data_IF_656085142964
#
_entry.id   IF_656085142964
#
_cell.length_a   1.000
_cell.length_b   1.000
_cell.length_c   1.000
_cell.angle_alpha   90.00
_cell.angle_beta   90.00
_cell.angle_gamma   90.00
#
_symmetry.space_group_name_H-M   'P 1'
#
loop_
_entity.id
_entity.type
_entity.pdbx_description
1 polymer ?
#
# COMPACT_ATOMS: atom_id res chain seq x y z
N UNK A 1 -6.94 -13.54 31.38
CA UNK A 1 -7.25 -13.36 29.75
C UNK A 1 -8.12 -12.19 29.57
N UNK A 2 -8.00 -10.80 29.46
CA UNK A 2 -8.86 -9.91 28.77
C UNK A 2 -8.33 -9.76 27.77
N UNK A 3 -8.86 -9.65 26.39
CA UNK A 3 -9.13 -9.60 25.27
C UNK A 3 -9.69 -8.23 25.28
N UNK A 4 -8.66 -7.50 24.77
CA UNK A 4 -9.04 -5.56 24.33
C UNK A 4 -9.90 -5.22 23.51
N UNK A 5 -10.99 -5.43 23.29
CA UNK A 5 -11.68 -4.83 22.82
C UNK A 5 -11.56 -3.36 22.19
N UNK A 6 -11.03 -3.47 20.80
CA UNK A 6 -11.38 -1.56 20.47
C UNK A 6 -12.72 -1.05 20.49
N UNK A 7 -12.26 0.05 21.69
CA UNK A 7 -13.18 1.28 21.75
C UNK A 7 -14.19 1.63 21.06
N UNK A 8 -15.16 1.34 19.86
CA UNK A 8 -16.02 2.15 19.38
C UNK A 8 -16.75 2.98 19.74
N UNK A 9 -16.01 4.34 19.98
CA UNK A 9 -17.00 4.92 20.24
C UNK A 9 -17.92 5.88 19.65
N UNK A 10 -19.17 4.94 19.77
CA UNK A 10 -20.50 5.39 18.62
C UNK A 10 -20.76 6.86 19.51
N UNK A 11 -20.97 7.81 19.06
CA UNK A 11 -21.20 9.04 19.42
C UNK A 11 -22.82 8.83 18.32
N UNK A 12 -24.10 8.73 19.29
CA UNK A 12 -25.27 8.64 18.93
C UNK A 12 -25.79 8.96 17.62
N UNK A 13 -27.39 8.22 17.07
CA UNK A 13 -27.52 8.17 15.89
C UNK A 13 -27.60 9.49 14.90
N UNK A 14 -26.92 9.37 13.81
CA UNK A 14 -26.91 10.05 12.79
C UNK A 14 -28.29 10.25 12.22
N UNK A 15 -28.92 11.11 12.80
CA UNK A 15 -30.51 11.45 12.30
C UNK A 15 -29.86 12.59 11.06
N UNK A 16 -29.79 11.56 9.72
CA UNK A 16 -29.63 12.43 8.24
C UNK A 16 -30.54 13.41 8.23
N UNK A 17 -30.48 14.48 8.32
CA UNK A 17 -31.22 15.77 8.11
C UNK A 17 -31.01 15.91 6.34
N UNK A 18 -32.21 15.23 5.96
CA UNK A 18 -32.04 15.83 4.91
C UNK A 18 -32.23 17.31 4.55
N UNK A 19 -31.12 17.97 4.35
CA UNK A 19 -31.11 19.50 4.14
C UNK A 19 -32.42 20.06 3.05
N UNK A 20 -33.58 20.59 3.92
CA UNK A 20 -34.34 21.62 3.32
C UNK A 20 -33.58 21.96 2.35
N UNK A 21 -34.09 21.95 1.06
CA UNK A 21 -33.87 23.25 0.03
C UNK A 21 -33.64 24.23 0.19
N UNK A 22 -33.14 25.14 1.13
CA UNK A 22 -33.22 25.85 1.38
C UNK A 22 -31.94 27.19 0.22
N UNK A 23 -32.41 27.55 -0.18
CA UNK A 23 -31.63 28.73 -1.72
C UNK A 23 -30.11 27.98 -1.09
N UNK A 24 -29.58 28.32 -2.40
CA UNK A 24 -28.43 27.82 -2.83
C UNK A 24 -27.23 29.50 -2.09
N UNK A 25 -26.23 29.27 -1.06
CA UNK A 25 -25.88 30.16 -0.67
C UNK A 25 -24.80 30.09 -1.72
N UNK A 26 -24.82 30.93 -3.09
CA UNK A 26 -23.76 30.87 -4.34
C UNK A 26 -22.23 31.58 -3.83
N UNK A 27 -22.01 30.99 -2.90
CA UNK A 27 -20.37 31.43 -2.89
C UNK A 27 -19.92 30.80 -4.22
N UNK A 28 -19.78 32.20 -5.54
CA UNK A 28 -19.05 31.58 -6.26
C UNK A 28 -17.75 30.80 -6.07
N UNK A 29 -18.04 29.42 -6.74
CA UNK A 29 -16.55 28.51 -6.67
C UNK A 29 -16.14 28.80 -7.91
N UNK A 30 -15.17 30.32 -7.88
CA UNK A 30 -14.76 30.12 -9.42
C UNK A 30 -14.05 29.20 -10.26
N UNK A 31 -13.84 27.79 -9.38
CA UNK A 31 -13.32 26.67 -10.24
C UNK A 31 -14.62 25.52 -10.49
N UNK A 32 -15.16 25.34 -11.42
CA UNK A 32 -16.03 24.43 -11.96
C UNK A 32 -15.70 23.09 -11.40
N UNK A 33 -14.30 22.85 -11.37
CA UNK A 33 -14.02 21.38 -11.02
C UNK A 33 -14.93 21.16 -9.58
N UNK A 34 -14.90 22.36 -8.44
CA UNK A 34 -15.40 22.10 -7.40
C UNK A 34 -16.64 22.34 -6.67
N UNK A 35 -17.96 22.13 -8.10
CA UNK A 35 -18.92 22.01 -8.51
C UNK A 35 -19.91 21.26 -7.43
N UNK A 36 -20.96 21.28 -6.49
CA UNK A 36 -21.54 20.50 -6.05
C UNK A 36 -21.65 19.08 -6.84
N UNK A 37 -22.20 19.40 -7.83
CA UNK A 37 -22.60 17.78 -9.02
C UNK A 37 -21.22 17.28 -9.07
N UNK A 38 -20.17 18.31 -9.52
CA UNK A 38 -18.89 17.18 -9.84
C UNK A 38 -18.27 16.48 -8.61
N UNK A 39 -18.48 17.13 -7.33
CA UNK A 39 -18.36 16.54 -6.27
C UNK A 39 -19.09 15.66 -5.51
N UNK A 40 -20.13 15.42 -6.06
CA UNK A 40 -21.13 14.36 -5.57
C UNK A 40 -20.52 13.08 -6.44
N UNK A 41 -20.72 13.18 -7.72
CA UNK A 41 -19.95 12.51 -8.92
C UNK A 41 -18.71 11.74 -8.35
N UNK A 42 -17.73 12.86 -8.01
CA UNK A 42 -16.58 11.80 -7.82
C UNK A 42 -16.33 11.53 -5.75
N UNK A 43 -17.05 11.93 -4.97
CA UNK A 43 -17.72 11.05 -3.86
C UNK A 43 -17.68 9.27 -3.96
N UNK A 44 -18.86 9.73 -4.80
CA UNK A 44 -19.20 8.28 -5.04
C UNK A 44 -18.13 7.40 -5.75
N UNK A 45 -17.07 7.61 -6.47
CA UNK A 45 -15.81 6.98 -6.26
C UNK A 45 -14.91 6.35 -5.32
N UNK A 46 -15.08 7.53 -4.29
CA UNK A 46 -14.22 7.17 -3.02
C UNK A 46 -15.14 6.41 -2.05
N UNK A 47 -16.60 6.26 -1.96
CA UNK A 47 -17.27 6.16 -1.11
C UNK A 47 -16.99 4.08 -0.86
N UNK A 48 -16.65 3.99 0.06
CA UNK A 48 -16.51 2.26 0.64
C UNK A 48 -14.75 2.15 0.60
N UNK A 49 -14.33 2.97 -0.18
CA UNK A 49 -12.58 3.09 0.01
C UNK A 49 -12.13 3.16 1.23
N UNK A 50 -11.20 1.94 1.88
CA UNK A 50 -10.34 2.04 3.02
C UNK A 50 -9.08 2.32 3.13
N UNK A 51 -8.86 2.81 3.93
CA UNK A 51 -7.61 3.46 4.08
C UNK A 51 -6.66 1.74 3.54
N UNK A 52 -5.20 2.97 3.67
CA UNK A 52 -4.00 2.12 3.98
C UNK A 52 -3.70 1.21 5.51
N UNK A 53 -3.36 0.38 5.07
CA UNK A 53 -2.55 -0.53 6.85
C UNK A 53 -2.10 0.83 7.55
N UNK A 54 -2.00 1.59 8.37
CA UNK A 54 -1.73 2.78 9.47
C UNK A 54 -0.39 2.13 10.13
N UNK A 55 0.56 2.57 10.15
CA UNK A 55 1.70 2.40 10.58
C UNK A 55 2.20 3.27 10.84
N UNK A 56 3.27 3.74 12.18
CA UNK A 56 3.76 5.00 12.99
C UNK A 56 5.23 3.85 13.74
N UNK A 57 6.46 4.84 13.69
CA UNK A 57 7.10 4.24 14.58
C UNK A 57 7.40 5.26 16.23
N UNK A 58 8.03 4.52 17.03
CA UNK A 58 9.28 5.46 17.73
C UNK A 58 10.35 5.02 17.88
N UNK A 59 11.02 6.01 17.21
CA UNK A 59 12.44 6.07 16.67
C UNK A 59 13.30 5.73 17.90
N UNK A 60 12.85 7.05 18.88
CA UNK A 60 13.70 6.58 20.40
C UNK A 60 13.87 5.09 20.73
N UNK A 61 12.82 4.20 20.72
CA UNK A 61 13.03 3.19 20.94
C UNK A 61 13.75 2.33 19.92
N UNK A 62 13.79 2.46 18.68
CA UNK A 62 14.26 1.94 18.02
C UNK A 62 16.08 2.07 18.19
N UNK A 63 16.25 3.30 18.67
CA UNK A 63 17.61 3.46 18.79
C UNK A 63 18.26 3.13 19.57
N UNK A 64 17.46 2.82 21.07
CA UNK A 64 17.72 2.28 22.10
C UNK A 64 17.61 0.72 22.03
N UNK A 65 17.44 0.23 21.03
CA UNK A 65 17.93 -1.12 20.18
C UNK A 65 19.11 -1.52 19.61
N UNK A 66 19.64 -0.05 19.77
CA UNK A 66 20.94 -0.53 18.81
C UNK A 66 20.24 -0.12 17.10
N UNK A 67 19.51 -0.29 16.57
CA UNK A 67 19.38 0.28 15.22
C UNK A 67 20.06 1.69 14.84
N UNK A 68 20.63 1.59 13.61
CA UNK A 68 21.58 2.40 13.01
C UNK A 68 20.41 3.62 12.00
N UNK A 69 19.36 3.06 10.99
CA UNK A 69 18.98 3.48 10.15
C UNK A 69 17.69 5.02 10.70
N UNK A 70 17.66 4.82 12.25
CA UNK A 70 16.65 5.72 12.76
C UNK A 70 17.93 7.14 12.55
N UNK A 71 18.96 7.25 12.35
CA UNK A 71 20.16 8.58 12.48
C UNK A 71 20.29 8.75 11.13
N UNK A 72 20.15 7.94 10.00
CA UNK A 72 19.73 8.39 8.76
C UNK A 72 18.44 8.78 8.16
N UNK A 73 17.25 8.59 9.31
CA UNK A 73 15.84 8.78 9.11
C UNK A 73 16.25 10.19 9.44
N UNK A 74 16.87 10.65 10.70
CA UNK A 74 17.12 11.78 11.47
C UNK A 74 17.61 13.30 10.40
N UNK A 75 18.85 12.41 9.28
CA UNK A 75 19.35 13.29 8.43
C UNK A 75 18.33 13.41 7.27
N UNK A 76 17.33 12.72 7.27
CA UNK A 76 16.85 13.33 6.14
C UNK A 76 15.28 13.55 6.30
N UNK A 77 15.02 14.56 8.18
CA UNK A 77 14.36 15.13 8.58
C UNK A 77 12.30 14.61 8.37
N UNK A 78 12.19 13.03 8.49
CA UNK A 78 11.33 12.43 8.74
C UNK A 78 10.74 11.80 10.01
N UNK A 79 11.33 12.30 10.74
CA UNK A 79 11.13 11.85 12.29
C UNK A 79 9.39 11.95 12.88
N UNK A 80 9.48 13.15 12.60
CA UNK A 80 8.16 13.83 12.95
C UNK A 80 6.65 13.13 12.04
N UNK A 81 7.03 13.01 10.75
CA UNK A 81 5.83 12.22 10.07
C UNK A 81 6.15 10.56 10.08
N UNK A 82 7.24 10.42 10.39
CA UNK A 82 7.34 8.91 10.74
C UNK A 82 6.32 7.99 12.03
N UNK A 83 6.49 9.19 13.10
CA UNK A 83 5.90 9.67 14.59
C UNK A 83 4.68 9.89 14.22
N UNK A 84 3.95 10.55 13.09
CA UNK A 84 2.29 11.27 13.18
C UNK A 84 1.69 9.71 14.08
N UNK A 85 0.85 9.84 14.93
CA UNK A 85 -0.16 9.26 15.65
C UNK A 85 -1.62 10.14 16.09
N UNK A 86 -2.46 9.10 16.33
CA UNK A 86 -3.50 9.91 16.70
C UNK A 86 -5.17 9.41 15.84
N UNK A 87 -5.82 10.37 15.74
CA UNK A 87 -7.29 9.78 15.36
C UNK A 87 -7.26 10.44 13.89
N UNK A 88 -8.20 9.56 13.04
CA UNK A 88 -8.13 9.62 11.74
C UNK A 88 -10.05 9.76 11.72
N UNK A 89 -10.20 10.68 10.36
CA UNK A 89 -11.66 11.07 10.43
C UNK A 89 -12.07 10.44 8.41
N UNK A 90 -12.35 9.15 8.59
CA UNK A 90 -12.48 8.19 7.17
C UNK A 90 -13.11 9.02 6.80
N UNK A 91 -14.30 9.63 6.61
CA UNK A 91 -15.15 10.53 6.02
C UNK A 91 -14.44 11.18 5.05
N UNK A 92 -13.55 12.11 5.91
CA UNK A 92 -12.99 13.11 5.53
C UNK A 92 -11.96 13.36 4.66
N UNK A 93 -10.99 12.17 4.77
CA UNK A 93 -9.78 11.74 4.02
C UNK A 93 -10.47 11.06 2.63
N UNK A 94 -11.70 10.60 2.37
CA UNK A 94 -12.43 10.29 1.53
C UNK A 94 -12.49 11.05 0.81
N UNK A 95 -13.04 12.29 1.27
CA UNK A 95 -13.63 13.51 0.26
C UNK A 95 -12.25 14.39 -0.03
N UNK A 96 -10.95 14.33 0.93
CA UNK A 96 -9.87 14.65 0.23
C UNK A 96 -9.64 14.59 -0.90
N UNK A 97 -9.20 13.32 -0.90
CA UNK A 97 -8.76 12.39 -2.30
C UNK A 97 -9.79 12.43 -3.33
N UNK A 98 -11.52 12.59 -3.09
CA UNK A 98 -11.94 12.68 -4.21
C UNK A 98 -11.95 14.20 -4.67
N UNK A 99 -11.55 15.31 -3.76
CA UNK A 99 -11.36 16.28 -4.16
C UNK A 99 -9.94 16.67 -4.64
N UNK A 100 -9.23 15.86 -4.34
CA UNK A 100 -7.52 15.84 -4.94
C UNK A 100 -7.31 15.91 -6.73
N UNK A 101 -6.67 17.52 -6.34
CA UNK A 101 -6.23 17.65 -8.04
C UNK A 101 -4.69 18.00 -8.20
N UNK A 102 -3.73 18.18 -9.33
CA UNK A 102 -2.71 19.03 -9.95
C UNK A 102 -3.37 20.12 -10.82
N UNK A 103 -3.52 21.08 -10.95
CA UNK A 103 -3.39 22.40 -11.41
C UNK A 103 -2.86 23.30 -11.41
N UNK A 104 -1.89 23.91 -12.58
CA UNK A 104 -1.17 25.21 -12.76
C UNK A 104 -0.24 25.06 -11.58
N UNK A 105 0.91 23.89 -11.66
CA UNK A 105 1.82 23.57 -11.13
C UNK A 105 1.76 23.37 -9.16
N UNK A 106 0.28 23.58 -8.92
CA UNK A 106 0.54 22.87 -7.65
C UNK A 106 -0.88 22.16 -7.29
N UNK A 107 -0.85 21.53 -6.31
CA UNK A 107 -1.74 20.59 -5.32
C UNK A 107 -2.94 21.29 -4.57
N UNK A 108 -3.82 19.96 -5.38
CA UNK A 108 -5.39 21.35 -3.89
C UNK A 108 -5.84 19.64 -4.05
N UNK A 109 -6.81 20.46 -2.89
CA UNK A 109 -7.81 19.29 -2.51
C UNK A 109 -8.52 20.56 -1.74
N UNK A 110 -10.27 20.04 -1.38
CA UNK A 110 -11.26 20.21 -0.54
C UNK A 110 -12.00 19.70 0.93
N UNK A 111 -12.05 20.15 2.01
CA UNK A 111 -12.86 19.34 2.79
C UNK A 111 -14.02 20.23 3.48
N UNK A 112 -14.72 19.71 3.44
CA UNK A 112 -15.90 20.50 4.36
C UNK A 112 -16.38 22.03 3.53
N UNK A 113 -16.03 22.21 2.31
CA UNK A 113 -16.12 23.24 1.77
C UNK A 113 -14.54 24.39 2.00
N UNK A 114 -13.92 23.95 2.40
CA UNK A 114 -12.67 24.10 3.15
C UNK A 114 -11.34 23.58 1.64
N UNK A 115 -11.58 25.34 0.67
CA UNK A 115 -10.56 24.92 -0.17
C UNK A 115 -9.47 25.46 0.56
N UNK A 116 -7.81 24.30 0.01
CA UNK A 116 -6.42 24.82 0.42
C UNK A 116 -5.41 24.00 -0.36
N UNK A 117 -4.11 24.76 -0.70
CA UNK A 117 -2.87 24.19 -1.68
C UNK A 117 -2.42 23.22 -0.38
N UNK A 118 -1.94 22.10 -0.89
CA UNK A 118 -1.02 21.15 0.21
C UNK A 118 0.47 21.95 -0.35
N UNK A 119 0.86 22.89 0.32
CA UNK A 119 2.04 23.38 0.40
C UNK A 119 3.20 23.28 0.77
N UNK A 120 4.17 23.73 1.21
CA UNK A 120 5.31 23.53 2.10
C UNK A 120 4.99 24.19 3.54
N UNK A 121 3.92 25.15 3.96
CA UNK A 121 3.64 25.04 5.07
C UNK A 121 2.73 24.05 5.74
N UNK A 122 2.25 23.14 4.97
CA UNK A 122 1.21 22.11 5.57
C UNK A 122 2.27 21.15 5.64
N UNK A 123 3.07 20.83 4.95
CA UNK A 123 3.90 19.72 5.05
C UNK A 123 5.03 20.38 6.17
N UNK A 124 5.56 21.17 6.60
CA UNK A 124 6.21 21.77 7.38
C UNK A 124 5.57 21.45 8.71
N UNK A 125 4.54 22.08 8.71
CA UNK A 125 3.26 22.38 9.93
C UNK A 125 2.68 20.93 10.46
N UNK A 126 2.36 20.38 9.85
CA UNK A 126 1.80 19.34 9.98
C UNK A 126 2.74 17.82 9.78
N UNK A 127 3.70 17.82 9.47
CA UNK A 127 4.42 17.05 8.68
C UNK A 127 5.99 17.07 9.42
N UNK A 128 6.21 17.94 9.25
CA UNK A 128 7.58 18.30 9.52
C UNK A 128 8.91 18.41 8.62
N UNK A 129 8.00 18.27 7.08
CA UNK A 129 9.04 17.97 5.87
C UNK A 129 9.03 18.80 5.11
N UNK A 130 10.32 18.99 4.91
CA UNK A 130 10.69 20.20 3.95
C UNK A 130 10.83 19.49 2.73
N UNK A 131 10.55 20.38 1.67
CA UNK A 131 10.30 20.37 0.33
C UNK A 131 11.84 20.07 0.09
N UNK A 132 12.87 20.70 0.62
CA UNK A 132 14.31 20.00 0.75
C UNK A 132 14.97 19.01 -0.06
N UNK A 133 15.89 19.21 -1.19
CA UNK A 133 16.49 17.73 -1.36
C UNK A 133 15.74 17.47 -3.10
N UNK A 134 16.20 15.92 -3.29
CA UNK A 134 15.61 15.86 -4.64
C UNK A 134 14.62 14.80 -5.06
N UNK A 135 13.44 15.16 -6.09
CA UNK A 135 12.85 14.01 -6.16
C UNK A 135 13.53 12.56 -6.42
N UNK A 136 13.42 11.60 -6.40
CA UNK A 136 14.51 10.27 -6.55
C UNK A 136 14.30 9.38 -7.69
N UNK A 137 13.22 10.19 -8.60
CA UNK A 137 13.42 10.01 -10.36
C UNK A 137 14.30 10.63 -11.29
N UNK A 138 14.29 11.80 -10.40
CA UNK A 138 15.04 13.05 -10.57
C UNK A 138 16.88 13.27 -10.37
N UNK A 139 17.09 12.61 -9.61
CA UNK A 139 18.09 12.82 -8.79
C UNK A 139 19.01 12.56 -9.72
N UNK A 140 19.98 13.42 -10.21
CA UNK A 140 20.91 12.96 -11.10
C UNK A 140 22.21 11.98 -10.29
N UNK A 141 22.43 12.12 -9.00
CA UNK A 141 23.36 11.70 -8.59
C UNK A 141 22.56 9.78 -8.67
N UNK A 142 21.66 9.81 -7.86
CA UNK A 142 20.86 8.76 -7.95
C UNK A 142 21.60 7.67 -9.44
N UNK A 143 20.90 8.34 -10.66
CA UNK A 143 20.81 8.03 -11.59
C UNK A 143 22.32 7.36 -12.22
N UNK A 144 23.22 8.38 -11.72
CA UNK A 144 24.88 7.84 -11.94
C UNK A 144 25.33 6.50 -11.85
N UNK A 145 25.04 6.76 -10.03
CA UNK A 145 25.75 6.00 -9.17
C UNK A 145 24.55 4.56 -8.56
N UNK A 146 23.44 4.42 -8.81
CA UNK A 146 22.52 3.68 -8.29
C UNK A 146 22.60 2.21 -9.65
N UNK A 147 23.45 0.73 -9.30
CA UNK A 147 22.83 -0.17 -9.87
C UNK A 147 22.27 -1.18 -8.97
N UNK A 148 20.57 -1.10 -9.76
CA UNK A 148 19.58 -2.01 -8.77
C UNK A 148 20.35 -3.15 -8.55
N UNK A 149 21.20 -4.25 -8.89
CA UNK A 149 21.83 -5.42 -9.02
C UNK A 149 22.48 -5.14 -7.60
N UNK A 150 23.73 -4.76 -8.00
CA UNK A 150 25.06 -4.32 -6.66
C UNK A 150 24.19 -4.07 -5.98
N UNK A 151 23.19 -2.46 -5.43
CA UNK A 151 22.63 -2.01 -4.30
C UNK A 151 21.94 -3.03 -3.80
N UNK A 152 21.04 -3.82 -4.27
CA UNK A 152 20.23 -5.13 -3.86
C UNK A 152 21.27 -6.09 -3.17
N UNK A 153 21.95 -6.48 -3.73
CA UNK A 153 23.07 -7.46 -3.20
C UNK A 153 23.92 -6.99 -2.08
N UNK A 154 24.16 -5.62 -1.63
CA UNK A 154 24.60 -4.75 -0.58
C UNK A 154 23.50 -4.77 0.50
N UNK A 155 22.21 -5.07 0.07
CA UNK A 155 21.50 -5.22 1.37
C UNK A 155 21.29 -6.41 1.99
N UNK A 156 21.47 -7.39 1.33
CA UNK A 156 21.13 -8.78 1.59
C UNK A 156 21.90 -9.10 3.29
N UNK A 157 21.12 -10.07 3.60
CA UNK A 157 22.08 -10.56 5.23
C UNK A 157 23.04 -11.58 4.96
N UNK A 158 23.22 -11.92 3.44
CA UNK A 158 24.12 -13.02 2.94
C UNK A 158 24.21 -12.97 1.64
N UNK A 159 25.22 -13.22 0.58
CA UNK A 159 25.67 -13.85 -0.63
C UNK A 159 25.06 -14.81 -1.06
N UNK A 160 23.97 -16.22 -0.18
CA UNK A 160 23.65 -16.91 -0.83
C UNK A 160 22.23 -16.53 -1.09
N UNK A 161 22.03 -15.70 -0.42
CA UNK A 161 20.22 -15.29 -0.77
C UNK A 161 20.06 -14.41 -2.16
N UNK A 162 21.01 -14.16 -2.44
CA UNK A 162 21.20 -13.56 -3.70
C UNK A 162 20.87 -14.37 -5.05
N UNK A 163 19.40 -13.84 -5.80
CA UNK A 163 19.06 -15.06 -6.83
C UNK A 163 19.23 -14.03 -8.04
N UNK A 164 20.16 -14.64 -9.69
CA UNK A 164 20.25 -13.74 -10.17
C UNK A 164 18.94 -13.78 -10.93
N UNK A 165 18.75 -12.91 -11.32
CA UNK A 165 17.67 -11.60 -12.08
C UNK A 165 16.31 -11.96 -11.19
N UNK A 166 16.32 -11.91 -9.70
CA UNK A 166 15.26 -11.68 -9.10
C UNK A 166 15.53 -11.02 -7.95
N UNK A 167 14.50 -10.25 -7.79
CA UNK A 167 14.12 -9.04 -6.83
C UNK A 167 13.76 -10.08 -5.64
N UNK A 168 14.77 -10.61 -4.29
CA UNK A 168 13.99 -11.74 -3.94
C UNK A 168 13.20 -11.29 -2.56
N UNK A 169 12.77 -11.70 -1.65
CA UNK A 169 11.49 -11.45 -0.66
C UNK A 169 12.18 -10.47 0.42
N UNK A 170 11.41 -9.58 0.95
CA UNK A 170 11.97 -8.76 1.81
C UNK A 170 13.24 -9.21 2.96
N UNK A 171 12.23 -10.96 3.37
CA UNK A 171 13.36 -11.78 4.07
C UNK A 171 14.52 -11.94 4.32
N UNK A 172 15.15 -11.72 2.66
CA UNK A 172 16.49 -11.58 2.35
C UNK A 172 17.29 -10.62 2.66
N UNK A 173 16.37 -9.54 2.82
CA UNK A 173 17.45 -8.31 3.12
C UNK A 173 18.03 -8.23 4.76
N UNK A 174 19.31 -8.10 5.50
CA UNK A 174 19.75 -7.36 6.77
C UNK A 174 18.54 -7.11 7.72
N UNK A 175 18.74 -7.46 8.71
CA UNK A 175 17.71 -7.09 9.78
C UNK A 175 17.52 -5.21 9.65
N UNK A 176 18.49 -4.39 9.62
CA UNK A 176 18.61 -2.87 9.39
C UNK A 176 17.83 -2.45 7.78
N UNK A 177 18.31 -3.39 7.11
CA UNK A 177 17.81 -2.73 6.03
C UNK A 177 15.94 -3.71 5.86
N UNK A 178 15.67 -4.45 6.01
CA UNK A 178 14.65 -4.87 5.98
C UNK A 178 13.44 -3.97 6.96
N UNK A 179 13.85 -3.39 7.84
CA UNK A 179 13.32 -2.51 8.83
C UNK A 179 13.29 -0.89 8.00
N UNK A 180 14.32 -0.54 7.46
CA UNK A 180 14.58 0.53 6.75
C UNK A 180 13.41 -0.10 5.53
N UNK A 181 13.23 -0.59 4.42
CA UNK A 181 12.87 -1.47 3.57
C UNK A 181 10.75 -1.12 4.24
N UNK A 182 10.42 -1.56 5.44
CA UNK A 182 9.52 -1.45 5.98
C UNK A 182 8.83 -0.12 6.22
N UNK A 183 9.73 1.08 6.94
CA UNK A 183 9.40 2.23 7.03
C UNK A 183 9.28 3.36 5.77
N UNK A 184 9.99 3.07 4.48
CA UNK A 184 9.77 3.44 3.38
C UNK A 184 8.32 3.40 3.01
N UNK A 185 8.40 1.75 2.93
CA UNK A 185 6.98 0.81 1.96
C UNK A 185 5.89 1.40 2.39
N UNK A 186 5.19 1.64 3.77
CA UNK A 186 4.59 1.51 4.79
C UNK A 186 4.50 2.48 5.01
N UNK A 187 5.01 3.78 5.45
CA UNK A 187 4.67 5.06 6.07
C UNK A 187 5.21 6.48 5.27
N UNK A 188 6.24 6.23 4.62
CA UNK A 188 7.12 7.57 3.63
C UNK A 188 6.61 7.12 2.25
N UNK A 189 6.36 6.37 1.30
CA UNK A 189 5.93 5.80 -0.16
C UNK A 189 5.06 5.13 0.08
N UNK A 190 3.75 4.76 0.67
CA UNK A 190 2.59 4.33 0.79
C UNK A 190 2.30 3.56 -0.17
N UNK A 191 2.43 1.99 -0.54
CA UNK A 191 1.77 1.72 -2.08
C UNK A 191 0.91 0.54 -1.58
N UNK A 192 0.09 0.19 -2.92
CA UNK A 192 -1.06 -0.45 -2.83
C UNK A 192 -0.93 -1.90 -2.70
N UNK A 193 0.61 -2.36 -3.11
CA UNK A 193 1.02 -3.52 -3.95
C UNK A 193 1.87 -4.37 -2.88
N UNK A 194 1.96 -5.65 -3.15
CA UNK A 194 2.60 -6.66 -2.17
C UNK A 194 4.10 -6.07 -1.57
N UNK A 195 4.04 -6.10 -0.59
CA UNK A 195 5.33 -5.35 0.24
C UNK A 195 6.36 -6.27 0.51
N UNK A 196 5.91 -7.32 0.34
CA UNK A 196 7.04 -8.99 0.69
C UNK A 196 7.91 -8.92 -0.15
N UNK A 197 8.15 -8.51 -1.32
CA UNK A 197 9.25 -7.73 -2.16
C UNK A 197 9.44 -6.21 -2.43
N UNK A 198 10.65 -5.80 -2.09
CA UNK A 198 11.08 -5.01 -2.90
C UNK A 198 11.50 -4.46 -4.05
N UNK A 199 10.91 -2.89 -4.48
CA UNK A 199 10.77 -2.81 -5.98
C UNK A 199 12.37 -2.23 -6.18
N UNK A 200 12.77 -1.57 -7.61
CA UNK A 200 13.93 -1.18 -7.77
C UNK A 200 13.49 0.18 -7.12
N UNK A 201 12.05 0.82 -7.08
CA UNK A 201 12.09 2.27 -6.26
C UNK A 201 12.36 2.25 -4.71
N UNK A 202 11.53 1.03 -4.28
CA UNK A 202 12.47 0.82 -2.86
C UNK A 202 13.81 1.30 -2.32
N UNK A 203 14.50 0.10 -3.63
CA UNK A 203 16.11 0.61 -3.61
C UNK A 203 16.59 1.77 -3.92
N UNK A 204 15.99 2.07 -4.79
CA UNK A 204 16.76 3.68 -4.86
C UNK A 204 16.05 4.52 -4.03
N UNK A 205 15.38 4.55 -2.81
CA UNK A 205 14.83 5.36 -1.73
C UNK A 205 15.71 4.88 -0.30
N UNK A 206 16.22 3.23 -0.20
CA UNK A 206 16.91 3.24 0.59
C UNK A 206 18.57 3.98 0.58
N UNK A 207 18.52 3.52 -0.93
CA UNK A 207 20.19 3.65 -1.41
C UNK A 207 20.38 5.37 -1.38
N UNK A 208 19.50 5.80 -1.35
CA UNK A 208 19.62 7.53 -1.24
C UNK A 208 19.72 8.01 0.14
N UNK A 209 18.81 7.41 1.15
CA UNK A 209 18.74 7.30 2.19
C UNK A 209 20.45 6.93 2.99
N UNK A 210 20.92 5.59 2.56
CA UNK A 210 22.14 5.15 3.21
C UNK A 210 23.10 6.11 3.02
N UNK A 211 23.31 6.80 1.54
CA UNK A 211 24.01 7.79 1.07
C UNK A 211 23.91 9.08 1.69
N UNK A 212 23.13 9.04 2.21
CA UNK A 212 22.55 10.68 3.02
C UNK A 212 22.00 11.99 1.83
N UNK A 213 22.01 11.20 0.70
CA UNK A 213 20.73 12.03 -0.81
C UNK A 213 20.02 12.60 0.05
N UNK A 214 19.70 13.07 0.10
CA UNK A 214 18.33 14.20 0.61
C UNK A 214 17.22 13.67 -0.48
N UNK A 215 16.14 13.49 0.47
CA UNK A 215 14.76 13.20 -0.90
C UNK A 215 14.08 14.60 -0.34
N UNK A 216 13.10 14.90 -1.40
CA UNK A 216 12.03 15.53 -1.41
C UNK A 216 10.97 14.58 -1.11
N UNK A 217 10.59 14.56 -0.19
CA UNK A 217 9.73 13.49 0.56
C UNK A 217 8.15 14.26 0.20
N UNK A 218 8.04 15.38 0.51
CA UNK A 218 6.59 16.17 0.68
C UNK A 218 6.30 15.77 -1.57
N UNK A 219 7.22 15.87 -2.06
CA UNK A 219 6.94 15.36 -3.89
C UNK A 219 6.87 14.31 -3.62
N UNK A 220 7.40 13.58 -3.55
CA UNK A 220 6.76 11.51 -3.23
C UNK A 220 5.22 11.28 -2.77
N UNK A 221 5.20 12.20 -2.14
CA UNK A 221 3.69 11.72 -0.72
C UNK A 221 3.04 12.48 -1.98
N UNK A 222 3.35 13.54 -2.70
CA UNK A 222 2.26 14.14 -3.20
C UNK A 222 2.01 13.55 -4.93
N UNK A 223 2.64 13.08 -5.32
CA UNK A 223 2.99 11.61 -6.30
C UNK A 223 2.08 10.54 -5.82
N UNK A 224 2.09 9.86 -4.95
CA UNK A 224 1.47 9.00 -4.34
C UNK A 224 -0.13 9.30 -4.35
N UNK A 225 -0.24 10.84 -3.70
CA UNK A 225 -1.33 11.50 -3.22
C UNK A 225 -2.36 11.19 -4.78
N UNK A 226 -1.71 11.82 -6.04
CA UNK A 226 -2.28 12.30 -7.21
C UNK A 226 -2.34 10.60 -7.74
N UNK A 227 -1.69 9.84 -7.66
CA UNK A 227 -1.88 8.35 -8.65
C UNK A 227 -3.26 8.13 -7.65
N UNK A 228 -3.53 7.99 -6.73
CA UNK A 228 -4.58 7.62 -5.53
C UNK A 228 -5.77 7.97 -6.19
N UNK A 229 -5.43 9.28 -6.22
CA UNK A 229 -6.97 10.12 -6.78
C UNK A 229 -7.38 10.02 -8.22
N UNK A 230 -6.60 9.66 -8.92
CA UNK A 230 -7.01 9.27 -10.18
C UNK A 230 -7.35 7.36 -10.27
N UNK A 231 -6.78 6.86 -9.47
CA UNK A 231 -7.33 5.37 -9.78
C UNK A 231 -8.32 5.01 -8.80
N UNK A 232 -9.57 4.10 -9.44
CA UNK A 232 -10.69 3.49 -9.07
C UNK A 232 -10.58 2.46 -7.94
N UNK A 233 -9.24 2.20 -7.46
CA UNK A 233 -9.75 1.17 -6.55
C UNK A 233 -8.25 0.97 -5.59
N UNK A 234 -7.68 2.06 -5.66
CA UNK A 234 -6.19 1.92 -4.51
C UNK A 234 -6.73 2.50 -3.49
N UNK A 235 -6.52 1.63 -2.27
CA UNK A 235 -6.25 1.90 -0.62
C UNK A 235 -5.83 3.63 -0.91
N UNK A 236 -6.54 4.22 0.57
CA UNK A 236 -6.02 5.52 0.80
C UNK A 236 -4.90 5.35 1.93
N UNK A 237 -3.81 6.10 1.46
CA UNK A 237 -2.69 6.50 2.05
C UNK A 237 -2.86 7.45 3.29
N UNK A 238 -1.99 7.84 3.78
CA UNK A 238 -1.51 8.88 4.95
C UNK A 238 -2.93 9.19 5.69
N UNK A 239 -3.78 9.31 5.97
CA UNK A 239 -4.79 9.01 6.65
C UNK A 239 -4.89 9.58 7.88
N UNK A 240 -3.39 9.11 8.74
CA UNK A 240 -3.31 10.37 9.93
C UNK A 240 -3.21 11.34 9.36
N UNK A 241 -1.86 11.40 8.53
CA UNK A 241 -1.00 13.16 7.88
C UNK A 241 -2.92 14.17 7.61
N UNK A 242 -3.12 13.62 7.13
CA UNK A 242 -4.71 13.94 5.80
C UNK A 242 -5.69 14.51 7.44
N UNK A 243 -5.52 13.63 8.42
CA UNK A 243 -6.70 13.94 9.43
C UNK A 243 -5.69 14.92 10.36
N UNK A 244 -4.63 15.23 10.54
CA UNK A 244 -4.00 16.70 11.28
C UNK A 244 -3.61 17.49 10.15
N UNK A 245 -4.16 17.40 8.90
CA UNK A 245 -4.41 18.71 8.15
C UNK A 245 -5.72 18.83 8.61
N UNK A 246 -6.51 18.47 8.48
CA UNK A 246 -8.04 19.03 9.03
C UNK A 246 -7.86 19.37 10.75
N UNK A 247 -7.60 19.25 11.68
CA UNK A 247 -7.38 19.50 12.67
C UNK A 247 -5.94 20.73 12.47
N UNK A 248 -5.40 20.91 11.59
CA UNK A 248 -4.32 22.39 11.57
C UNK A 248 -5.18 23.13 10.93
N UNK A 249 -6.14 22.89 9.84
CA UNK A 249 -7.18 24.07 9.37
C UNK A 249 -8.27 24.28 9.76
N UNK A 250 -8.47 23.43 11.24
CA UNK A 250 -9.36 24.06 12.34
C UNK A 250 -10.85 23.46 11.30
N UNK A 251 -10.73 22.53 10.42
CA UNK A 251 -11.98 22.03 9.93
C UNK A 251 -13.10 21.49 11.19
N UNK A 252 -14.53 21.85 11.24
CA UNK A 252 -15.18 21.23 12.00
C UNK A 252 -15.39 19.43 11.58
N UNK A 253 -15.36 19.23 12.74
CA UNK A 253 -15.53 17.08 12.80
C UNK A 253 -16.47 16.59 13.70
N UNK A 254 -17.30 17.71 14.56
CA UNK A 254 -18.69 17.31 15.13
C UNK A 254 -19.23 16.32 14.49
N UNK A 255 -19.44 16.51 13.07
CA UNK A 255 -20.65 15.43 12.86
C UNK A 255 -20.01 14.13 11.94
N UNK A 256 -18.52 13.94 12.37
CA UNK A 256 -17.77 12.77 11.75
C UNK A 256 -17.10 11.75 12.65
N UNK A 257 -17.44 10.65 12.09
CA UNK A 257 -16.77 9.42 12.79
C UNK A 257 -15.66 9.66 12.96
N UNK A 258 -14.97 9.07 14.15
CA UNK A 258 -13.36 9.25 14.38
C UNK A 258 -13.04 7.81 14.85
N UNK A 259 -11.69 7.34 14.16
CA UNK A 259 -11.17 6.26 14.51
C UNK A 259 -9.99 6.51 15.09
N UNK A 260 -9.77 5.66 16.30
CA UNK A 260 -8.70 6.04 17.08
C UNK A 260 -7.82 4.56 16.59
N UNK A 261 -6.66 4.62 16.89
CA UNK A 261 -5.45 3.32 16.22
C UNK A 261 -4.28 3.41 17.69
N UNK A 262 -4.72 1.86 18.14
CA UNK A 262 -3.93 1.59 19.38
C UNK A 262 -2.26 1.05 18.74
N UNK A 263 -1.51 1.37 19.52
CA UNK A 263 -0.38 0.61 19.72
C UNK A 263 0.24 -0.56 19.23
N UNK A 264 -0.22 -0.98 19.77
CA UNK A 264 -0.61 -2.66 20.03
C UNK A 264 -0.38 -3.35 18.53
N UNK A 265 -1.32 -2.81 17.32
CA UNK A 265 -1.49 -3.24 15.95
C UNK A 265 -0.48 -2.47 15.08
N UNK A 266 -0.28 -0.80 15.51
CA UNK A 266 -0.01 0.40 14.47
C UNK A 266 1.52 0.71 14.69
N UNK A 267 1.86 0.53 15.91
CA UNK A 267 3.28 0.84 16.20
C UNK A 267 4.26 0.03 15.45
N UNK A 268 5.72 0.42 15.17
CA UNK A 268 6.66 -0.49 14.16
C UNK A 268 7.52 -0.29 15.73
N UNK A 269 7.17 -1.64 16.46
CA UNK A 269 8.50 -2.37 17.52
C UNK A 269 8.51 -3.57 17.62
N UNK A 270 8.60 -3.69 19.06
CA UNK A 270 8.71 -5.20 19.07
C UNK A 270 8.05 -6.51 18.64
N UNK A 271 6.60 -5.90 19.14
CA UNK A 271 5.84 -6.94 18.35
C UNK A 271 5.53 -7.05 16.59
N UNK A 272 6.05 -6.20 16.08
CA UNK A 272 5.82 -6.53 14.61
C UNK A 272 7.47 -6.70 14.30
N UNK A 273 8.75 -6.56 14.88
CA UNK A 273 9.99 -7.14 14.65
C UNK A 273 9.52 -9.17 14.96
N UNK A 274 9.19 -9.49 15.78
CA UNK A 274 8.91 -10.74 15.87
C UNK A 274 7.73 -11.41 15.03
N UNK A 275 7.20 -10.61 14.44
CA UNK A 275 6.13 -11.13 13.09
C UNK A 275 7.11 -11.27 12.04
N UNK A 276 8.01 -10.54 11.83
CA UNK A 276 8.98 -10.62 10.95
C UNK A 276 10.03 -11.63 11.25
N UNK A 277 9.95 -12.25 12.15
CA UNK A 277 11.16 -13.84 12.18
C UNK A 277 12.47 -13.26 12.90
N UNK A 278 12.38 -12.02 13.70
CA UNK A 278 13.37 -11.29 13.99
C UNK A 278 13.36 -11.24 15.80
N UNK A 279 14.34 -11.35 16.20
CA UNK A 279 14.32 -11.70 17.60
C UNK A 279 15.80 -11.29 18.61
N UNK A 280 16.04 -10.69 19.66
CA UNK A 280 17.14 -10.54 20.17
C UNK A 280 17.66 -11.32 20.85
N UNK A 281 18.66 -11.58 20.62
CA UNK A 281 19.43 -12.38 21.20
C UNK A 281 20.94 -11.58 21.71
N UNK A 282 21.12 -11.93 22.79
CA UNK A 282 21.81 -10.78 23.93
C UNK A 282 21.58 -9.27 23.45
N UNK A 283 22.58 -8.32 22.31
CA UNK A 283 22.27 -7.42 22.44
C UNK A 283 22.08 -7.60 20.84
N UNK A 284 22.13 -8.06 20.11
CA UNK A 284 21.71 -8.46 18.61
C UNK A 284 20.61 -8.87 18.00
N UNK A 285 19.84 -8.13 17.43
CA UNK A 285 18.93 -8.61 16.67
C UNK A 285 19.47 -9.60 15.23
N UNK A 286 18.63 -10.49 15.04
CA UNK A 286 18.93 -11.80 14.25
C UNK A 286 17.21 -12.17 13.82
N UNK A 287 17.49 -12.88 12.82
CA UNK A 287 16.38 -13.83 12.23
C UNK A 287 16.49 -15.40 12.90
N UNK A 288 15.23 -15.79 13.50
CA UNK A 288 15.39 -16.97 14.05
C UNK A 288 16.10 -17.70 13.22
N UNK A 289 15.88 -18.28 11.87
CA UNK A 289 16.08 -19.11 11.06
C UNK A 289 18.11 -19.13 11.45
N UNK A 290 19.05 -18.09 11.24
CA UNK A 290 19.99 -17.62 11.13
C UNK A 290 20.77 -18.19 12.62
N UNK A 291 20.06 -18.13 13.71
CA UNK A 291 20.46 -18.44 15.29
C UNK A 291 20.33 -19.68 15.45
N UNK A 292 19.85 -20.73 14.43
CA UNK A 292 19.39 -21.79 14.80
C UNK A 292 20.54 -22.68 14.00
N UNK A 293 21.00 -21.68 13.20
CA UNK A 293 21.87 -22.61 11.96
C UNK A 293 23.42 -22.63 12.58
N UNK A 294 23.66 -21.01 13.78
CA UNK A 294 24.91 -21.24 14.61
C UNK A 294 24.96 -22.19 15.74
N UNK A 295 23.50 -22.22 16.32
CA UNK A 295 23.42 -23.28 17.20
C UNK A 295 23.60 -24.50 16.91
N UNK A 296 23.55 -25.07 15.97
CA UNK A 296 24.16 -26.52 15.08
C UNK A 296 25.55 -26.81 15.02
N UNK A 297 26.29 -25.50 14.40
CA UNK A 297 27.86 -25.65 14.16
C UNK A 297 28.68 -25.47 15.77
N UNK A 298 28.51 -25.49 16.72
CA UNK A 298 28.99 -24.97 18.24
C UNK A 298 28.78 -26.22 18.61
N UNK A 299 27.43 -27.55 18.19
CA UNK A 299 27.50 -28.46 18.77
C UNK A 299 28.36 -29.56 19.20
N UNK A 300 29.54 -29.21 17.77
CA UNK A 300 30.40 -31.26 17.22
C UNK A 300 31.86 -30.49 17.97
N UNK A 301 32.08 -29.84 18.43
CA UNK A 301 33.56 -29.17 19.09
C UNK A 301 33.88 -29.30 20.55
N UNK A 302 33.20 -30.10 21.58
CA UNK A 302 33.30 -30.16 22.76
C UNK A 302 33.13 -31.65 23.21
N UNK A 303 34.15 -32.27 22.95
CA UNK A 303 34.18 -33.68 23.28
C UNK A 303 35.59 -34.42 22.95
N UNK A 304 36.48 -33.78 23.46
CA UNK A 304 38.19 -34.86 23.18
C UNK A 304 38.80 -33.34 24.26
N UNK A 305 38.81 -33.94 25.39
CA UNK A 305 39.74 -34.61 26.54
C UNK A 305 39.92 -34.87 27.85
N UNK A 306 40.06 -35.76 28.37
CA UNK A 306 39.86 -36.44 29.92
C UNK A 306 40.34 -37.83 30.09
N UNK A 307 41.35 -38.45 30.09
CA UNK A 307 42.37 -39.62 31.09
C UNK A 307 41.60 -40.21 32.01
N UNK A 308 41.67 -41.16 32.34
CA UNK A 308 42.10 -42.08 33.42
C UNK A 308 41.78 -43.31 33.64
N UNK A 309 42.14 -44.25 34.00
CA UNK A 309 42.53 -45.10 34.85
C UNK A 309 41.56 -46.21 35.19
N UNK A 310 41.94 -47.68 35.23
CA UNK A 310 42.52 -48.87 36.22
C UNK A 310 40.91 -49.12 36.34
N UNK A 311 41.27 -50.95 36.37
CA UNK A 311 41.37 -51.85 37.19
C UNK A 311 39.73 -52.22 37.10
N UNK A 312 39.52 -53.59 36.99
CA UNK A 312 39.90 -55.18 36.56
C UNK A 312 38.90 -56.22 36.73
N UNK A 313 39.38 -57.08 35.28
CA UNK A 313 38.92 -58.72 36.02
C UNK A 313 37.47 -59.12 36.31
N UNK A 314 37.10 -59.69 35.34
CA UNK A 314 36.83 -61.53 35.55
C UNK A 314 35.82 -61.67 34.60
N UNK A 315 35.87 -63.20 34.04
CA UNK A 315 35.59 -63.94 33.37
C UNK A 315 33.68 -64.23 33.29
N UNK A 316 33.66 -64.59 32.20
CA UNK A 316 32.34 -65.07 31.83
C UNK A 316 31.43 -65.51 30.54
N UNK A 317 32.05 -66.07 29.83
CA UNK A 317 31.10 -66.50 28.55
C UNK A 317 29.60 -67.21 28.95
N UNK A 318 29.04 -67.81 27.94
CA UNK A 318 28.78 -67.18 26.40
C UNK A 318 27.19 -66.85 25.60
N UNK A 319 27.19 -66.52 24.76
CA UNK A 319 25.82 -66.66 23.99
C UNK A 319 24.79 -66.18 24.05
N UNK A 320 24.37 -64.61 23.01
CA UNK A 320 23.67 -64.42 22.67
C UNK A 320 23.87 -63.07 21.45
N UNK A 321 23.47 -63.90 19.74
CA UNK A 321 23.83 -62.98 19.26
C UNK A 321 23.00 -61.37 19.32
N UNK A 322 24.01 -60.61 18.64
CA UNK A 322 23.79 -58.90 19.18
C UNK A 322 23.25 -59.05 17.36
N UNK A 323 22.24 -58.28 17.25
CA UNK A 323 21.78 -57.44 16.10
C UNK A 323 22.40 -56.54 15.31
N UNK A 324 23.15 -56.68 14.11
CA UNK A 324 23.77 -55.79 13.61
C UNK A 324 23.54 -54.84 13.24
N UNK A 325 23.88 -54.19 13.80
CA UNK A 325 23.45 -52.17 13.14
C UNK A 325 24.17 -52.41 11.93
N UNK A 326 23.16 -52.49 11.08
CA UNK A 326 23.25 -52.19 9.56
C UNK A 326 23.89 -50.95 9.52
N UNK A 327 24.95 -50.77 9.29
CA UNK A 327 25.33 -49.43 8.87
C UNK A 327 24.45 -48.73 7.79
N UNK A 328 23.71 -48.01 7.85
CA UNK A 328 23.18 -47.60 6.89
C UNK A 328 24.74 -46.92 5.52
N UNK A 329 23.91 -47.83 4.07
CA UNK A 329 25.21 -47.83 3.08
C UNK A 329 25.19 -46.46 2.27
N UNK A 330 25.81 -45.87 1.66
CA UNK A 330 25.86 -44.79 1.07
C UNK A 330 24.90 -45.06 -0.22
N UNK A 331 24.97 -45.68 -0.52
CA UNK A 331 23.91 -46.22 -1.31
C UNK A 331 22.25 -46.09 -1.46
N UNK A 332 22.06 -46.16 0.36
CA UNK A 332 20.78 -46.19 0.66
C UNK A 332 20.01 -44.41 0.94
N UNK A 333 21.47 -43.82 1.32
CA UNK A 333 21.35 -42.03 1.58
C UNK A 333 21.00 -41.39 0.69
N UNK A 334 21.97 -41.71 -0.81
CA UNK A 334 21.78 -41.17 -1.82
C UNK A 334 20.24 -41.76 -2.84
N UNK A 335 19.58 -43.35 -2.78
CA UNK A 335 18.37 -43.36 -3.37
C UNK A 335 17.18 -42.76 -1.88
N UNK A 336 17.35 -42.00 -0.93
CA UNK A 336 17.05 -41.51 -0.28
C UNK A 336 16.64 -40.17 -0.54
N UNK A 337 17.90 -39.29 -0.30
CA UNK A 337 18.16 -38.04 -1.20
C UNK A 337 17.28 -38.06 -2.70
N UNK A 338 17.27 -38.82 -3.68
CA UNK A 338 16.43 -38.70 -5.09
C UNK A 338 15.45 -39.07 -4.88
N UNK A 339 14.25 -40.07 -3.83
CA UNK A 339 13.26 -40.03 -3.57
C UNK A 339 12.92 -38.44 -2.94
N UNK A 340 13.55 -38.13 -2.21
CA UNK A 340 12.94 -36.80 -1.40
C UNK A 340 12.94 -35.70 -2.62
N UNK A 341 14.04 -35.68 -3.01
CA UNK A 341 14.35 -34.66 -4.85
C UNK A 341 12.73 -34.70 -5.62
N UNK A 342 12.85 -35.75 -5.96
CA UNK A 342 11.59 -36.26 -6.87
C UNK A 342 10.17 -35.88 -6.45
N UNK A 343 10.21 -36.30 -4.93
CA UNK A 343 9.18 -35.56 -3.94
C UNK A 343 8.89 -34.17 -3.77
N UNK A 344 10.00 -33.75 -3.95
CA UNK A 344 9.78 -32.14 -3.91
C UNK A 344 9.72 -31.27 -5.05
N UNK A 345 10.01 -32.05 -6.16
CA UNK A 345 9.78 -31.40 -7.45
C UNK A 345 8.22 -31.70 -7.58
N UNK A 346 7.70 -32.72 -7.89
CA UNK A 346 5.76 -33.57 -7.92
C UNK A 346 5.67 -32.14 -6.94
N UNK A 347 5.63 -32.33 -5.58
CA UNK A 347 5.37 -30.75 -4.80
C UNK A 347 5.47 -29.27 -5.75
N UNK A 348 6.61 -29.21 -6.01
CA UNK A 348 6.86 -28.04 -6.23
C UNK A 348 5.96 -27.10 -7.82
N UNK A 349 5.54 -28.27 -8.10
CA UNK A 349 5.12 -28.61 -9.96
C UNK A 349 3.42 -28.68 -9.54
N UNK A 350 2.87 -29.38 -8.30
CA UNK A 350 1.58 -29.49 -8.39
C UNK A 350 0.75 -27.80 -7.46
N UNK A 351 2.17 -27.24 -6.72
CA UNK A 351 2.02 -25.88 -6.51
C UNK A 351 1.74 -24.85 -7.33
N UNK A 352 2.74 -25.06 -8.69
CA UNK A 352 2.67 -24.05 -9.86
C UNK A 352 1.82 -24.13 -10.35
N UNK A 353 1.26 -25.78 -10.73
CA UNK A 353 0.24 -25.64 -11.61
C UNK A 353 -1.24 -25.35 -10.88
N UNK A 354 -1.81 -25.15 -9.52
CA UNK A 354 -2.67 -24.50 -8.43
C UNK A 354 -2.00 -23.28 -8.65
N UNK A 355 -1.70 -22.38 -8.89
CA UNK A 355 -0.82 -21.09 -9.13
C UNK A 355 -1.38 -20.66 -9.80
N UNK A 356 -1.32 -21.60 -10.93
CA UNK A 356 -2.02 -20.92 -12.37
C UNK A 356 -3.27 -21.40 -13.09
N UNK A 357 -3.81 -22.23 -12.51
CA UNK A 357 -5.04 -22.21 -12.66
C UNK A 357 -5.93 -20.98 -11.73
N UNK A 358 -5.38 -20.81 -10.56
CA UNK A 358 -5.99 -19.87 -9.36
C UNK A 358 -5.58 -18.40 -10.07
N UNK A 359 -4.48 -18.49 -10.64
CA UNK A 359 -4.19 -16.98 -11.71
C UNK A 359 -5.42 -16.80 -12.59
N UNK A 360 -5.39 -18.15 -13.31
CA UNK A 360 -5.91 -17.80 -14.52
C UNK A 360 -7.99 -17.71 -14.54
N UNK A 361 -7.94 -18.20 -13.02
CA UNK A 361 -9.82 -17.32 -12.69
C UNK A 361 -9.67 -16.65 -12.11
N UNK A 362 -8.52 -15.74 -11.71
CA UNK A 362 -8.97 -15.05 -11.70
C UNK A 362 -9.02 -13.60 -12.28
N UNK A 363 -8.04 -14.12 -13.52
CA UNK A 363 -7.96 -12.92 -14.77
C UNK A 363 -9.75 -12.97 -15.55
N UNK A 364 -10.07 -14.71 -15.36
CA UNK A 364 -11.58 -14.57 -15.91
C UNK A 364 -12.41 -13.95 -15.06
N UNK A 365 -12.52 -14.06 -13.62
CA UNK A 365 -13.48 -13.37 -12.85
C UNK A 365 -13.26 -11.83 -13.03
N UNK A 366 -12.37 -10.96 -12.95
CA UNK A 366 -11.84 -9.41 -13.23
C UNK A 366 -12.30 -9.40 -14.88
N UNK A 367 -12.15 -9.65 -15.53
CA UNK A 367 -12.44 -9.73 -17.00
C UNK A 367 -14.19 -9.51 -17.03
N UNK A 368 -15.01 -10.47 -16.68
CA UNK A 368 -16.39 -10.65 -16.68
C UNK A 368 -16.76 -9.60 -15.52
N UNK A 369 -16.30 -9.24 -14.60
CA UNK A 369 -16.40 -8.48 -13.49
C UNK A 369 -16.36 -6.47 -14.33
N UNK A 370 -15.12 -6.59 -15.21
CA UNK A 370 -15.10 -5.42 -15.65
C UNK A 370 -16.28 -5.13 -17.04
N UNK A 371 -16.15 -6.38 -17.48
CA UNK A 371 -17.44 -6.10 -19.05
C UNK A 371 -18.72 -5.88 -18.31
N UNK A 372 -19.14 -6.44 -17.11
CA UNK A 372 -20.26 -5.92 -16.80
C UNK A 372 -19.95 -4.76 -16.28
N UNK A 373 -19.70 -4.18 -15.52
CA UNK A 373 -19.18 -2.81 -14.91
C UNK A 373 -19.52 -1.55 -16.80
N UNK A 374 -18.55 -2.23 -17.51
CA UNK A 374 -19.23 -1.46 -18.69
C UNK A 374 -20.52 -1.40 -19.70
N UNK A 375 -21.09 -2.82 -19.28
CA UNK A 375 -22.28 -3.35 -19.71
C UNK A 375 -23.52 -2.06 -18.86
N UNK A 376 -23.11 -1.73 -17.40
CA UNK A 376 -24.02 -1.28 -17.08
C UNK A 376 -23.54 0.51 -17.18
N UNK A 377 -22.54 0.75 -17.46
CA UNK A 377 -22.20 1.78 -17.83
C UNK A 377 -23.22 2.46 -18.92
N UNK A 378 -22.97 1.98 -19.73
CA UNK A 378 -23.17 1.82 -21.28
C UNK A 378 -25.01 1.92 -21.09
N UNK A 379 -25.80 1.35 -20.59
CA UNK A 379 -26.99 1.10 -20.07
C UNK A 379 -27.66 2.65 -19.58
N UNK A 380 -26.63 2.62 -18.26
CA UNK A 380 -27.03 4.16 -18.02
C UNK A 380 -26.48 5.52 -18.56
N UNK A 381 -25.74 5.63 -19.59
CA UNK A 381 -25.29 6.25 -20.62
C UNK A 381 -26.44 6.34 -21.70
N UNK A 382 -27.24 5.17 -22.16
CA UNK A 382 -28.35 5.22 -22.71
C UNK A 382 -29.42 5.68 -22.09
N UNK A 383 -29.80 5.44 -20.97
CA UNK A 383 -31.16 5.71 -20.31
C UNK A 383 -31.03 7.58 -20.32
N UNK A 384 -29.63 7.83 -19.61
CA UNK A 384 -29.35 9.32 -19.82
C UNK A 384 -29.41 10.22 -21.36
N UNK A 385 -29.05 9.80 -22.18
CA UNK A 385 -29.59 10.16 -23.24
C UNK A 385 -30.99 9.73 -23.98
N UNK A 386 -31.68 9.19 -23.77
CA UNK A 386 -32.76 8.92 -23.84
C UNK A 386 -34.14 9.77 -22.91
N UNK A 387 -33.60 9.60 -21.40
CA UNK A 387 -34.31 10.82 -20.82
C UNK A 387 -34.10 12.49 -21.03
N UNK A 388 -32.82 12.63 -21.40
CA UNK A 388 -33.01 14.06 -22.10
C UNK A 388 -33.41 13.87 -23.82
N UNK A 389 -33.19 13.07 -24.35
CA UNK A 389 -34.18 13.75 -25.64
C UNK A 389 -36.00 13.51 -25.42
N UNK A 390 -36.13 13.05 -24.62
CA UNK A 390 -37.34 13.31 -23.89
C UNK A 390 -37.95 14.56 -23.34
N UNK A 391 -36.65 14.72 -22.52
CA UNK A 391 -37.05 16.34 -22.24
C UNK A 391 -36.85 17.38 -23.32
N UNK A 392 -36.04 17.36 -24.07
CA UNK A 392 -36.35 18.01 -25.08
C UNK A 392 -36.61 17.75 -26.26
N UNK A 393 -37.54 17.04 -26.48
CA UNK A 393 -38.72 17.07 -27.21
C UNK A 393 -39.85 17.36 -26.68
N UNK A 394 -40.26 17.71 -25.00
CA UNK A 394 -41.01 17.80 -24.09
C UNK A 394 -41.06 19.31 -24.66
N UNK A 395 -39.57 19.92 -24.35
CA UNK A 395 -40.08 20.98 -24.40
C UNK A 395 -40.15 21.86 -25.95
N UNK A 396 -39.53 21.20 -26.83
CA UNK A 396 -39.68 21.61 -28.11
C UNK A 396 -41.34 21.86 -28.54
N UNK A 397 -41.99 20.56 -27.70
CA UNK A 397 -43.67 20.60 -28.22
C UNK A 397 -43.98 22.14 -27.17
N UNK A 398 -43.37 22.20 -25.86
CA UNK A 398 -44.24 23.42 -25.43
C UNK A 398 -44.18 24.91 -26.40
N UNK A 399 -42.36 24.79 -27.00
CA UNK A 399 -42.52 25.69 -27.63
C UNK A 399 -42.97 26.02 -28.90
N UNK A 400 -43.85 24.52 -29.68
CA UNK A 400 -44.75 24.91 -30.82
C UNK A 400 -45.96 25.15 -30.40
N UNK A 401 -46.09 24.43 -28.94
CA UNK A 401 -47.68 25.56 -28.49
C UNK A 401 -47.60 27.18 -28.59
N UNK A 402 -46.63 27.44 -28.32
CA UNK A 402 -46.46 28.85 -27.33
C UNK A 402 -45.94 29.47 -29.16
N UNK A 403 -45.45 29.11 -30.11
CA UNK A 403 -45.46 29.80 -31.39
C UNK A 403 -46.95 29.54 -32.28
N UNK A 404 -47.23 28.71 -32.06
CA UNK A 404 -49.05 28.50 -32.67
C UNK A 404 -50.60 29.07 -31.83
N UNK A 405 -49.65 29.79 -30.75
CA UNK A 405 -50.70 30.43 -29.83
C UNK A 405 -50.30 31.70 -30.56
N UNK A 406 -49.37 32.46 -30.70
CA UNK A 406 -48.95 34.05 -31.70
C UNK A 406 -49.02 33.56 -32.97
N UNK A 407 -50.15 34.32 -33.89
CA UNK A 407 -50.64 33.90 -35.10
C UNK A 407 -50.27 34.54 -36.48
N UNK A 408 -48.68 35.23 -35.86
CA UNK A 408 -47.81 35.66 -36.98
C UNK A 408 -46.18 35.65 -36.70
N UNK A 409 -45.65 34.29 -36.20
CA UNK A 409 -45.21 33.37 -37.16
C UNK A 409 -45.05 32.20 -37.64
N UNK A 410 -44.46 32.51 -38.84
CA UNK A 410 -44.59 31.64 -40.07
C UNK A 410 -43.08 31.42 -40.43
N UNK A 411 -42.93 30.15 -39.98
CA UNK A 411 -41.61 28.95 -40.18
C UNK A 411 -41.79 28.80 -41.69
N UNK A 412 -40.90 29.00 -42.31
CA UNK A 412 -40.39 28.25 -43.45
C UNK A 412 -40.13 26.69 -43.34
N UNK A 413 -40.92 26.14 -44.33
CA UNK A 413 -40.59 24.41 -44.63
C UNK A 413 -39.22 24.45 -44.81
N UNK A 414 -38.38 23.17 -43.71
CA UNK A 414 -37.55 22.68 -43.71
C UNK A 414 -37.56 21.88 -44.98
N UNK A 415 -36.68 21.73 -45.99
CA UNK A 415 -36.41 20.68 -47.35
C UNK A 415 -35.81 19.74 -46.52
N UNK A 416 -36.40 18.60 -46.45
CA UNK A 416 -35.69 17.30 -46.21
C UNK A 416 -34.98 16.98 -47.46
N UNK A 417 -33.58 17.16 -47.02
CA UNK A 417 -32.86 16.42 -48.13
C UNK A 417 -32.82 14.91 -47.94
N UNK A 418 -33.36 14.08 -49.05
CA UNK A 418 -33.56 12.48 -48.87
C UNK A 418 -31.92 12.46 -49.55
N UNK A 419 -31.47 11.35 -48.44
CA UNK A 419 -29.84 10.99 -49.30
C UNK A 419 -30.08 10.14 -50.89
N UNK A 420 -29.34 10.49 -51.50
CA UNK A 420 -29.34 9.71 -52.67
C UNK A 420 -29.07 8.34 -52.76
N UNK A 421 -30.35 7.83 -53.84
CA UNK A 421 -30.18 6.31 -53.75
C UNK A 421 -28.74 5.47 -53.97
N UNK A 422 -28.46 4.10 -53.46
CA UNK A 422 -26.78 3.15 -53.74
C UNK A 422 -26.62 2.88 -55.46
N UNK A 423 -25.66 3.17 -55.93
CA UNK A 423 -25.59 2.70 -56.91
C UNK A 423 -25.47 1.19 -57.43
N UNK A 424 -26.48 0.98 -58.38
CA UNK A 424 -26.87 -0.22 -58.81
C UNK A 424 -25.64 -1.24 -59.44
N UNK A 425 -25.53 -2.51 -59.50
CA UNK A 425 -23.98 -3.04 -59.56
C UNK A 425 -23.80 -3.16 -60.95
#
# INVERSE_FOLDING_TARGET
>A
MEQGRTKRVKTSATRVRRREVGSPSTRDRGDPYYSLILQEIRMAKFQGRKPTYIRYVDLTWLEEQNFSFPHDMEAQGTIHFMELKGQVYPALVREFYANFRYKDGKYWSMISDNLFELNDDIFMNVGGLSSSGYSIGDCSWVKENFDPTEVYKSFLRGPHLYIQGQLTKAGSLSVENRLLHYIIAYILVQRNTNHAQPTVNDLRFMYAVKNNVMINWPEEILKIMNSVSLSQSKLLPYSIFISRIVDYLHIDVSDTIIVEYTDKDHLVGESLIHKMGIYKYGTTWQYQEDYTIIGLDLSDDDNQDGMGDQHATTQGEPSGSAPQNSAFGLDQLEAMEQRLNNRMDLHFQGLKDSYFAGMEQYEERQTAYSDNQFQELRNLIQSIAEAQNALFCSEFQKLSVLIRGDQNIVIPADHTDDPPPPPQP
#
